data_IF_378092219172
#
_entry.id   IF_378092219172
#
_cell.length_a   1.000
_cell.length_b   1.000
_cell.length_c   1.000
_cell.angle_alpha   90.00
_cell.angle_beta   90.00
_cell.angle_gamma   90.00
#
_symmetry.space_group_name_H-M   'P 1'
#
loop_
_entity.id
_entity.type
_entity.pdbx_description
1 polymer ?
#
# COMPACT_ATOMS: atom_id res chain seq x y z
N UNK A 1 -10.49 -12.58 8.28
CA UNK A 1 -9.06 -12.12 8.35
C UNK A 1 -9.31 -11.66 7.71
N UNK A 2 -9.09 -9.84 7.74
CA UNK A 2 -9.68 -8.66 7.02
C UNK A 2 -9.38 -8.66 5.61
N UNK A 3 -8.05 -9.48 5.78
CA UNK A 3 -7.15 -9.37 3.88
C UNK A 3 -7.96 -9.81 3.06
N UNK A 4 -8.49 -11.35 3.62
CA UNK A 4 -9.26 -12.12 2.80
C UNK A 4 -11.05 -12.23 2.37
N UNK A 5 -10.95 -10.98 2.69
CA UNK A 5 -12.97 -10.82 2.57
C UNK A 5 -14.02 -11.25 3.99
N UNK A 6 -14.52 -10.76 4.27
CA UNK A 6 -15.64 -10.68 5.91
C UNK A 6 -16.64 -11.85 5.33
N UNK A 7 -16.24 -13.05 6.18
CA UNK A 7 -17.65 -13.92 5.59
C UNK A 7 -19.16 -13.71 6.14
N UNK A 8 -19.00 -12.75 7.07
CA UNK A 8 -20.28 -12.36 7.60
C UNK A 8 -20.99 -10.84 7.06
N UNK A 9 -20.01 -10.55 6.51
CA UNK A 9 -20.66 -8.94 5.25
C UNK A 9 -20.29 -7.74 6.94
N UNK A 10 -19.51 -8.35 8.02
CA UNK A 10 -19.66 -7.14 8.86
C UNK A 10 -18.91 -5.93 8.68
N UNK A 11 -17.55 -6.36 7.43
CA UNK A 11 -17.05 -4.92 6.72
C UNK A 11 -17.27 -4.33 6.77
N UNK A 12 -18.91 -3.78 6.32
CA UNK A 12 -19.66 -2.51 5.72
C UNK A 12 -18.42 -2.47 4.43
N UNK A 13 -18.50 -3.31 3.36
CA UNK A 13 -17.39 -2.86 2.27
C UNK A 13 -18.41 -2.49 1.08
N UNK A 14 -17.99 -1.91 0.05
CA UNK A 14 -18.92 -1.66 -0.97
C UNK A 14 -19.62 -2.32 -1.75
N UNK A 15 -19.11 -3.83 -1.13
CA UNK A 15 -19.82 -5.36 -1.92
C UNK A 15 -21.24 -5.54 -1.63
N UNK A 16 -21.67 -4.84 0.26
CA UNK A 16 -22.16 -4.99 0.89
C UNK A 16 -23.33 -4.15 0.55
N UNK A 17 -22.94 -2.59 0.25
CA UNK A 17 -23.19 -1.22 0.60
C UNK A 17 -23.85 -0.62 -1.03
N UNK A 18 -22.97 0.32 -1.38
CA UNK A 18 -22.97 0.65 -2.90
C UNK A 18 -23.42 0.16 -4.04
N UNK A 19 -22.48 -1.08 -4.23
CA UNK A 19 -22.81 -1.95 -5.78
C UNK A 19 -24.01 -2.67 -5.13
N UNK A 20 -24.56 -3.46 -4.50
CA UNK A 20 -26.22 -3.20 -4.58
C UNK A 20 -26.84 -2.46 -4.76
N UNK A 21 -26.99 -1.63 -4.27
CA UNK A 21 -28.10 -0.53 -4.19
C UNK A 21 -27.57 0.31 -5.88
N UNK A 22 -26.62 0.19 -6.24
CA UNK A 22 -26.54 0.74 -8.14
C UNK A 22 -27.11 -0.55 -8.98
N UNK A 23 -27.25 -1.82 -8.29
CA UNK A 23 -27.19 -2.62 -9.21
C UNK A 23 -29.50 -2.87 -8.97
N UNK A 24 -29.84 -2.06 -7.99
CA UNK A 24 -31.19 -2.25 -7.98
C UNK A 24 -31.55 -1.29 -8.25
N UNK A 25 -30.98 -0.38 -8.61
CA UNK A 25 -31.42 0.90 -9.39
C UNK A 25 -31.14 0.79 -10.75
N UNK A 26 -31.20 0.00 -11.63
CA UNK A 26 -30.73 -0.71 -13.03
C UNK A 26 -29.28 -0.18 -13.24
N UNK A 27 -28.22 -0.33 -12.70
CA UNK A 27 -26.94 -0.56 -12.84
C UNK A 27 -26.29 -1.40 -13.30
N UNK A 28 -25.60 -1.59 -14.17
CA UNK A 28 -24.74 -2.88 -14.65
C UNK A 28 -23.48 -3.14 -14.11
N UNK A 29 -23.17 -4.37 -13.90
CA UNK A 29 -21.62 -4.59 -13.78
C UNK A 29 -21.12 -5.56 -14.39
N UNK A 30 -20.33 -4.99 -14.95
CA UNK A 30 -19.58 -5.83 -15.88
C UNK A 30 -18.33 -6.43 -15.53
N UNK A 31 -18.25 -7.76 -14.93
CA UNK A 31 -17.18 -8.71 -14.07
C UNK A 31 -16.36 -9.02 -15.03
N UNK A 32 -15.52 -9.52 -14.45
CA UNK A 32 -14.24 -10.70 -15.28
C UNK A 32 -14.02 -9.87 -16.47
N UNK A 33 -13.60 -8.69 -16.05
CA UNK A 33 -13.49 -8.04 -17.43
C UNK A 33 -12.69 -6.31 -17.04
N UNK A 34 -11.53 -6.87 -17.52
CA UNK A 34 -10.48 -5.57 -17.87
C UNK A 34 -9.89 -4.49 -18.21
N UNK A 35 -10.22 -3.40 -18.20
CA UNK A 35 -10.08 -1.99 -18.70
C UNK A 35 -8.90 -1.78 -19.36
N UNK A 36 -8.66 -2.26 -20.25
CA UNK A 36 -7.20 -2.21 -21.05
C UNK A 36 -6.46 -1.12 -21.84
N UNK A 37 -7.49 0.10 -22.68
CA UNK A 37 -7.65 1.73 -23.49
C UNK A 37 -8.47 2.28 -23.36
N UNK A 38 -8.34 3.64 -23.15
CA UNK A 38 -8.98 4.88 -23.60
C UNK A 38 -8.56 4.63 -25.31
N UNK A 39 -9.77 4.96 -25.81
CA UNK A 39 -9.55 5.42 -27.20
C UNK A 39 -10.10 7.12 -27.35
N UNK A 40 -8.76 7.62 -27.23
CA UNK A 40 -8.78 9.08 -27.18
C UNK A 40 -8.65 9.53 -28.62
N UNK A 41 -9.94 10.57 -29.00
CA UNK A 41 -9.99 11.71 -30.45
C UNK A 41 -10.21 13.62 -29.64
N UNK A 42 -9.10 14.04 -29.78
CA UNK A 42 -8.93 15.50 -29.40
C UNK A 42 -9.15 15.27 -27.43
N UNK A 43 -9.77 16.06 -26.75
CA UNK A 43 -9.69 16.07 -25.84
C UNK A 43 -11.04 15.43 -25.14
N UNK A 44 -10.96 14.32 -25.89
CA UNK A 44 -12.23 13.27 -25.59
C UNK A 44 -11.91 11.90 -25.87
N UNK A 45 -12.64 11.18 -24.56
CA UNK A 45 -12.52 9.90 -24.62
C UNK A 45 -13.70 9.54 -25.82
N UNK A 46 -13.99 8.18 -26.41
CA UNK A 46 -15.20 8.20 -27.25
C UNK A 46 -15.08 6.63 -26.95
N UNK A 47 -14.32 5.80 -26.72
CA UNK A 47 -14.15 4.31 -25.98
C UNK A 47 -12.98 3.61 -25.29
N UNK A 48 -13.73 3.23 -24.54
CA UNK A 48 -12.82 2.10 -23.70
C UNK A 48 -12.56 0.94 -23.79
N UNK A 49 -11.68 0.47 -24.53
CA UNK A 49 -11.59 -0.92 -24.54
C UNK A 49 -10.97 -2.13 -23.71
N UNK A 50 -12.14 -3.34 -23.37
CA UNK A 50 -11.71 -3.95 -22.30
C UNK A 50 -11.51 -5.67 -22.99
N UNK A 51 -10.54 -6.32 -21.80
CA UNK A 51 -10.79 -7.68 -22.32
C UNK A 51 -11.13 -8.49 -21.23
N UNK A 52 -12.46 -9.69 -21.96
CA UNK A 52 -12.89 -10.15 -20.96
C UNK A 52 -12.07 -11.38 -20.76
N UNK A 53 -11.66 -11.97 -19.22
CA UNK A 53 -11.11 -12.52 -18.80
C UNK A 53 -11.55 -13.72 -18.19
N UNK A 54 -10.14 -14.89 -17.61
CA UNK A 54 -11.10 -16.66 -17.34
C UNK A 54 -11.65 -16.32 -16.22
N UNK A 55 -12.32 -17.28 -15.33
CA UNK A 55 -13.19 -17.12 -13.85
C UNK A 55 -12.25 -17.21 -13.12
N UNK A 56 -10.97 -16.89 -13.62
CA UNK A 56 -9.78 -16.70 -12.03
C UNK A 56 -9.60 -15.19 -12.14
N UNK A 57 -9.95 -14.54 -13.26
CA UNK A 57 -9.87 -13.12 -13.38
C UNK A 57 -8.14 -13.13 -13.67
N UNK A 58 -7.43 -14.17 -14.21
CA UNK A 58 -5.87 -13.93 -14.22
C UNK A 58 -5.33 -13.88 -15.87
N UNK A 59 -5.96 -14.61 -16.74
CA UNK A 59 -6.10 -14.78 -17.97
C UNK A 59 -6.70 -14.22 -18.84
N UNK A 60 -6.47 -13.56 -20.09
CA UNK A 60 -7.69 -13.00 -20.83
C UNK A 60 -8.25 -14.17 -22.04
N UNK A 61 -9.19 -14.10 -22.39
CA UNK A 61 -9.98 -15.02 -23.36
C UNK A 61 -9.72 -14.76 -24.73
N UNK A 62 -9.24 -13.74 -24.91
CA UNK A 62 -8.99 -13.21 -26.24
C UNK A 62 -10.32 -12.66 -27.14
N UNK A 63 -11.21 -12.63 -25.80
CA UNK A 63 -12.39 -11.75 -26.39
C UNK A 63 -11.88 -9.99 -26.27
N UNK A 64 -12.55 -9.57 -26.81
CA UNK A 64 -12.26 -7.47 -26.69
C UNK A 64 -13.92 -7.38 -25.97
N UNK A 65 -14.11 -6.35 -25.43
CA UNK A 65 -15.50 -5.56 -25.06
C UNK A 65 -15.17 -3.99 -25.51
N UNK A 66 -15.83 -3.37 -25.91
CA UNK A 66 -15.80 -2.01 -26.53
C UNK A 66 -17.04 -1.52 -25.49
N UNK A 67 -17.06 -0.39 -24.62
CA UNK A 67 -17.58 -0.16 -23.75
C UNK A 67 -17.95 2.02 -23.77
N UNK A 68 -18.68 2.47 -24.26
CA UNK A 68 -18.53 4.07 -25.08
C UNK A 68 -19.42 4.00 -24.05
N UNK A 69 -19.00 6.08 -23.67
CA UNK A 69 -20.08 6.58 -22.72
C UNK A 69 -19.90 8.00 -22.86
N UNK A 70 -20.57 8.11 -22.23
CA UNK A 70 -21.06 10.03 -21.99
C UNK A 70 -19.07 10.62 -21.52
N UNK A 71 -19.45 10.16 -20.29
CA UNK A 71 -18.17 10.06 -19.09
C UNK A 71 -17.99 9.17 -19.10
N UNK A 72 -16.38 9.34 -18.38
CA UNK A 72 -15.55 8.11 -17.62
C UNK A 72 -14.91 8.15 -16.46
N UNK A 73 -15.28 7.73 -15.52
CA UNK A 73 -14.98 7.83 -14.19
C UNK A 73 -13.85 6.29 -13.94
N UNK A 74 -12.36 7.01 -13.62
CA UNK A 74 -11.38 6.17 -13.15
C UNK A 74 -11.51 5.67 -11.96
N UNK A 75 -11.21 4.59 -11.44
CA UNK A 75 -11.37 3.85 -9.95
C UNK A 75 -10.64 2.66 -9.85
N UNK A 76 -8.92 3.10 -10.44
CA UNK A 76 -8.05 2.02 -10.51
C UNK A 76 -7.40 1.90 -9.33
N UNK A 77 -7.56 2.78 -8.48
CA UNK A 77 -6.36 3.46 -7.53
C UNK A 77 -5.24 3.62 -7.98
N UNK A 78 -4.13 4.48 -6.57
CA UNK A 78 -3.07 4.61 -7.30
C UNK A 78 -1.55 4.39 -8.22
N UNK A 79 -2.13 2.91 -9.06
CA UNK A 79 -1.11 2.35 -9.61
C UNK A 79 -2.31 2.10 -11.10
N UNK A 80 -3.49 1.49 -11.18
CA UNK A 80 -3.87 1.23 -12.30
C UNK A 80 -4.74 2.66 -12.81
N UNK A 81 -4.79 3.13 -11.77
CA UNK A 81 -5.38 4.73 -12.61
C UNK A 81 -4.88 5.26 -14.08
N UNK A 82 -3.09 5.40 -13.12
CA UNK A 82 -2.41 5.91 -14.20
C UNK A 82 -1.58 5.11 -15.38
N UNK A 83 -1.87 3.77 -14.87
CA UNK A 83 -1.42 2.75 -15.57
C UNK A 83 -2.55 2.45 -17.12
N UNK A 84 -3.48 2.98 -16.62
CA UNK A 84 -4.72 2.70 -17.48
C UNK A 84 -4.46 4.32 -18.93
N UNK A 85 -3.87 5.34 -18.08
CA UNK A 85 -4.27 6.60 -18.45
C UNK A 85 -2.88 6.14 -19.88
N UNK A 86 -1.74 6.04 -18.69
CA UNK A 86 -0.29 5.82 -19.66
C UNK A 86 -0.15 4.92 -20.87
N UNK A 87 -1.08 3.66 -20.86
CA UNK A 87 -1.36 2.90 -21.80
C UNK A 87 -2.31 3.23 -22.53
N UNK A 88 -2.97 4.19 -22.33
CA UNK A 88 -4.29 4.62 -23.70
C UNK A 88 -2.79 5.96 -24.38
N UNK A 89 -1.97 6.49 -23.49
CA UNK A 89 -1.17 7.57 -23.87
C UNK A 89 -1.90 9.12 -23.76
N UNK A 90 -2.42 8.62 -22.89
CA UNK A 90 -3.77 10.03 -22.46
C UNK A 90 -2.67 11.29 -22.75
N UNK A 91 -3.37 12.89 -22.48
CA UNK A 91 -2.51 14.10 -23.05
C UNK A 91 -1.75 14.48 -21.30
N UNK A 92 -0.40 14.31 -21.30
CA UNK A 92 0.05 14.79 -20.13
C UNK A 92 1.70 15.85 -20.22
N UNK A 93 1.29 17.12 -20.95
CA UNK A 93 1.89 17.80 -21.78
C UNK A 93 3.14 18.01 -20.02
N UNK A 94 2.73 18.28 -19.08
CA UNK A 94 3.74 18.19 -18.02
C UNK A 94 4.49 17.31 -17.05
N UNK A 95 4.07 15.98 -17.67
CA UNK A 95 4.98 14.74 -17.64
C UNK A 95 4.65 14.35 -15.94
N UNK A 96 3.15 15.02 -15.82
CA UNK A 96 2.57 14.54 -14.13
C UNK A 96 2.38 13.19 -13.56
N UNK A 97 1.52 12.43 -15.02
CA UNK A 97 0.77 11.14 -14.74
C UNK A 97 2.30 10.19 -14.38
N UNK A 98 1.47 9.75 -13.09
CA UNK A 98 2.09 8.07 -12.61
C UNK A 98 3.01 8.57 -10.83
N UNK A 99 3.40 9.76 -11.52
CA UNK A 99 4.31 10.61 -9.99
C UNK A 99 3.86 11.19 -8.67
N UNK A 100 4.69 10.99 -8.03
CA UNK A 100 4.21 11.37 -6.40
C UNK A 100 3.23 10.61 -6.17
N UNK A 101 3.52 9.15 -6.45
CA UNK A 101 2.57 8.00 -5.78
C UNK A 101 3.56 7.62 -4.68
N UNK A 102 2.30 7.54 -3.65
CA UNK A 102 2.86 7.47 -2.19
C UNK A 102 2.53 6.02 -1.59
N UNK A 103 3.84 5.78 -0.75
CA UNK A 103 2.90 3.92 -0.08
C UNK A 103 2.45 3.86 1.39
N UNK A 104 2.84 5.37 2.33
CA UNK A 104 3.47 4.67 3.58
C UNK A 104 3.64 3.50 4.02
N UNK A 105 5.25 3.86 3.39
CA UNK A 105 6.42 2.74 3.41
C UNK A 105 6.44 2.15 4.93
N UNK A 106 6.29 1.08 4.96
CA UNK A 106 6.08 -0.08 6.45
C UNK A 106 7.06 -0.72 6.43
N UNK A 107 7.60 -0.54 7.81
CA UNK A 107 8.74 -1.57 8.63
C UNK A 107 8.12 -2.25 9.83
N UNK A 108 8.65 -2.99 9.98
CA UNK A 108 7.97 -4.53 11.31
C UNK A 108 8.99 -4.38 12.38
N UNK A 109 8.09 -4.67 13.83
CA UNK A 109 8.87 -5.45 14.66
C UNK A 109 8.31 -6.40 15.43
N UNK A 110 8.69 -7.73 15.64
CA UNK A 110 8.46 -8.71 16.49
C UNK A 110 8.67 -8.95 17.34
N UNK A 111 8.04 -9.70 18.45
CA UNK A 111 7.97 -9.21 19.98
C UNK A 111 7.25 -10.44 20.37
N UNK A 112 8.25 -11.13 21.15
CA UNK A 112 7.69 -12.27 21.83
C UNK A 112 7.28 -11.65 23.32
N UNK A 113 6.21 -12.74 23.67
CA UNK A 113 5.39 -12.55 24.78
C UNK A 113 5.13 -13.61 25.91
N UNK A 114 5.64 -14.04 27.12
CA UNK A 114 5.52 -15.20 28.06
C UNK A 114 4.11 -15.52 28.39
N UNK A 115 2.91 -14.56 28.35
CA UNK A 115 1.69 -14.45 27.89
C UNK A 115 1.65 -15.09 26.04
N UNK A 116 0.39 -15.33 25.98
CA UNK A 116 -0.49 -15.52 24.69
C UNK A 116 -1.10 -14.30 24.77
N UNK A 117 -0.64 -14.41 22.79
CA UNK A 117 -1.14 -12.87 22.59
C UNK A 117 -2.26 -12.93 21.58
N UNK A 118 -1.90 -14.73 20.89
CA UNK A 118 -2.75 -14.83 19.68
C UNK A 118 -3.79 -13.75 18.53
N UNK A 119 -2.23 -13.01 17.73
CA UNK A 119 -2.50 -12.54 17.01
C UNK A 119 -3.31 -12.82 15.80
N UNK A 120 -3.92 -13.92 15.08
CA UNK A 120 -4.49 -14.15 14.11
C UNK A 120 -6.34 -14.41 15.34
N UNK A 121 -6.18 -13.77 16.04
CA UNK A 121 -7.91 -13.52 16.72
C UNK A 121 -8.13 -12.43 17.12
N UNK A 122 -9.78 -11.82 17.68
CA UNK A 122 -10.09 -10.61 17.32
C UNK A 122 -10.11 -9.61 16.40
N UNK A 123 -10.12 -8.45 16.75
CA UNK A 123 -10.83 -7.67 16.56
C UNK A 123 -9.43 -6.70 15.58
N UNK A 124 -9.17 -6.58 14.07
CA UNK A 124 -8.12 -6.07 13.56
C UNK A 124 -7.78 -4.65 13.85
N UNK A 125 -6.47 -4.38 14.17
CA UNK A 125 -5.78 -2.96 14.47
C UNK A 125 -6.78 -2.38 15.82
N UNK A 126 -6.94 -2.46 16.75
CA UNK A 126 -7.26 -2.38 17.56
C UNK A 126 -6.54 -0.87 18.48
N UNK A 127 -5.41 -0.84 18.45
CA UNK A 127 -4.68 0.44 18.63
C UNK A 127 -3.78 0.90 17.62
N UNK A 128 -3.61 2.34 17.51
CA UNK A 128 -2.60 2.96 17.02
C UNK A 128 -1.86 3.94 17.62
N UNK A 129 -0.58 4.11 17.29
CA UNK A 129 -0.26 6.00 17.90
C UNK A 129 0.43 6.78 16.88
N UNK A 130 -0.09 8.27 16.70
CA UNK A 130 0.12 9.07 15.96
C UNK A 130 1.14 10.38 16.73
N UNK A 131 1.91 9.77 17.54
CA UNK A 131 2.64 10.49 18.54
C UNK A 131 3.99 11.06 18.12
N UNK A 132 4.75 10.25 16.57
CA UNK A 132 5.63 10.46 16.12
C UNK A 132 5.16 10.85 14.46
N UNK A 133 4.07 11.29 14.34
CA UNK A 133 3.77 11.70 13.15
C UNK A 133 4.08 12.93 12.78
N UNK A 134 4.08 14.00 14.09
CA UNK A 134 4.47 15.58 13.64
C UNK A 134 5.00 16.30 14.66
N UNK A 135 5.79 15.42 14.87
CA UNK A 135 6.26 15.70 16.96
C UNK A 135 7.78 16.47 16.07
N UNK A 136 7.89 16.77 14.88
CA UNK A 136 8.84 17.52 14.65
C UNK A 136 8.53 18.42 13.52
N UNK A 137 6.90 18.28 13.32
CA UNK A 137 6.82 19.46 11.91
C UNK A 137 6.56 18.55 10.51
N UNK A 138 6.21 19.74 9.45
CA UNK A 138 6.22 19.00 8.53
C UNK A 138 7.47 19.07 7.57
N UNK A 139 8.61 19.57 8.14
CA UNK A 139 10.08 20.15 7.35
C UNK A 139 11.24 19.04 8.37
N UNK A 140 10.83 18.30 9.61
CA UNK A 140 11.72 17.92 10.26
C UNK A 140 12.14 16.03 9.51
N UNK A 141 12.81 15.59 10.32
CA UNK A 141 13.06 14.44 10.16
C UNK A 141 11.67 13.62 10.09
N UNK A 142 11.66 12.44 9.03
CA UNK A 142 10.51 11.62 8.84
C UNK A 142 10.40 10.96 9.59
N UNK A 143 8.33 11.52 9.69
CA UNK A 143 7.94 11.17 10.95
C UNK A 143 6.76 9.46 10.43
N UNK A 144 6.84 9.22 11.65
CA UNK A 144 5.65 7.93 11.18
C UNK A 144 4.58 7.89 12.25
N UNK A 145 4.01 7.12 11.76
CA UNK A 145 2.55 6.57 12.90
C UNK A 145 2.77 4.99 13.13
N UNK A 146 2.61 4.60 14.42
CA UNK A 146 2.65 3.21 14.95
C UNK A 146 1.20 2.72 15.07
N UNK A 147 1.36 1.12 14.66
CA UNK A 147 -0.10 0.57 14.77
C UNK A 147 0.23 -1.21 15.24
N UNK A 148 -0.46 -1.37 15.55
CA UNK A 148 -0.29 -3.03 15.91
C UNK A 148 -1.62 -4.01 14.92
N UNK A 149 -0.99 -4.37 13.82
CA UNK A 149 -1.45 -4.93 12.90
C UNK A 149 -1.76 -6.70 13.28
N UNK A 150 -3.07 -6.99 12.95
CA UNK A 150 -3.23 -8.55 13.55
C UNK A 150 -2.29 -9.28 12.21
N UNK A 151 -2.07 -10.45 12.61
CA UNK A 151 -0.59 -11.45 12.57
C UNK A 151 -1.78 -13.25 11.63
N UNK A 152 -1.68 -12.50 10.26
CA UNK A 152 -2.48 -13.73 10.41
C UNK A 152 -1.29 -14.74 10.01
N UNK A 153 -1.30 -16.42 9.80
CA UNK A 153 -0.77 -17.51 10.18
C UNK A 153 -0.09 -17.31 8.65
N UNK A 154 -0.54 -17.05 7.51
CA UNK A 154 0.19 -17.06 6.19
C UNK A 154 0.68 -16.15 5.86
N UNK A 155 0.75 -14.70 6.37
CA UNK A 155 0.93 -13.52 6.30
C UNK A 155 2.70 -13.55 6.98
N UNK A 156 2.27 -13.97 8.30
CA UNK A 156 3.22 -14.46 9.27
C UNK A 156 4.68 -15.24 8.81
N UNK A 157 4.35 -16.58 8.09
CA UNK A 157 5.05 -17.25 7.81
C UNK A 157 5.93 -16.30 6.44
N UNK A 158 5.38 -15.82 5.36
CA UNK A 158 5.87 -14.59 4.39
C UNK A 158 6.89 -13.82 5.16
N UNK A 159 6.42 -12.94 5.87
CA UNK A 159 6.88 -11.87 7.12
C UNK A 159 8.18 -12.61 7.30
N UNK A 160 8.17 -13.40 8.15
CA UNK A 160 9.76 -14.05 8.91
C UNK A 160 10.76 -14.54 8.06
N UNK A 161 10.20 -15.11 6.89
CA UNK A 161 10.47 -15.61 5.89
C UNK A 161 11.86 -16.19 5.90
N UNK A 162 11.89 -16.72 7.09
CA UNK A 162 12.91 -17.94 7.57
C UNK A 162 12.46 -19.43 7.21
N UNK A 163 13.51 -19.92 6.85
CA UNK A 163 13.65 -21.33 6.62
C UNK A 163 13.37 -22.73 7.58
N UNK A 164 13.43 -24.19 7.18
CA UNK A 164 13.52 -24.99 8.04
C UNK A 164 13.21 -24.72 9.83
N UNK A 165 14.23 -25.36 10.83
CA UNK A 165 14.08 -25.48 11.97
C UNK A 165 13.57 -23.51 12.81
N UNK A 166 14.02 -22.67 11.82
CA UNK A 166 14.13 -21.30 12.62
C UNK A 166 12.38 -20.93 12.03
N UNK A 167 12.04 -21.34 11.02
CA UNK A 167 10.76 -20.84 10.22
C UNK A 167 9.58 -21.98 10.93
N UNK A 168 9.63 -23.07 11.45
CA UNK A 168 9.22 -23.77 12.43
C UNK A 168 9.14 -23.40 13.77
N UNK A 169 10.25 -22.85 14.23
CA UNK A 169 10.18 -22.00 15.48
C UNK A 169 9.27 -20.67 15.88
N UNK A 170 9.15 -20.08 14.53
CA UNK A 170 8.65 -18.68 14.77
C UNK A 170 6.92 -18.98 14.54
N UNK A 171 6.85 -20.18 13.55
CA UNK A 171 5.61 -20.44 13.71
C UNK A 171 4.72 -21.16 14.79
N UNK A 172 5.54 -21.92 15.63
CA UNK A 172 5.29 -22.07 16.65
C UNK A 172 5.26 -21.58 17.79
N UNK A 173 5.56 -20.30 17.91
CA UNK A 173 5.72 -19.08 19.14
C UNK A 173 4.79 -18.39 18.40
N UNK A 174 3.49 -18.06 17.19
CA UNK A 174 3.48 -17.08 16.43
C UNK A 174 1.62 -17.11 17.62
N UNK A 175 1.44 -17.93 18.74
CA UNK A 175 0.32 -17.65 19.74
C UNK A 175 0.85 -16.38 20.87
N UNK A 176 2.24 -16.95 20.77
CA UNK A 176 2.88 -16.11 22.13
C UNK A 176 3.43 -14.65 21.04
N UNK A 177 3.36 -14.38 19.95
CA UNK A 177 3.88 -13.21 18.85
C UNK A 177 3.06 -12.17 19.12
N UNK A 178 3.58 -10.90 18.96
CA UNK A 178 3.06 -9.40 18.90
C UNK A 178 3.68 -9.20 17.87
N UNK A 179 3.25 -8.31 16.49
CA UNK A 179 3.30 -7.00 15.76
C UNK A 179 3.52 -6.12 15.86
N UNK A 180 4.43 -4.97 15.83
CA UNK A 180 4.30 -3.66 15.70
C UNK A 180 4.71 -3.40 14.16
N UNK A 181 3.48 -2.02 13.70
CA UNK A 181 4.41 -1.55 12.41
C UNK A 181 4.60 0.14 12.66
N UNK A 182 5.07 0.37 11.60
CA UNK A 182 5.10 1.82 11.31
C UNK A 182 4.92 2.48 10.17
N UNK A 183 3.78 2.91 9.94
CA UNK A 183 3.92 3.55 8.78
C UNK A 183 4.53 5.02 8.60
N UNK A 184 5.52 5.03 7.80
CA UNK A 184 6.52 6.25 7.30
C UNK A 184 5.37 7.67 6.25
N UNK A 185 5.24 8.59 7.17
CA UNK A 185 4.98 10.02 6.24
C UNK A 185 5.48 10.64 4.97
N UNK A 186 5.21 9.60 4.15
CA UNK A 186 6.35 10.00 2.59
C UNK A 186 5.48 11.08 1.94
N UNK A 187 6.22 12.06 0.81
CA UNK A 187 5.79 12.57 0.41
C UNK A 187 5.39 14.38 0.69
N UNK A 188 6.04 15.01 1.71
CA UNK A 188 5.81 15.92 2.72
C UNK A 188 7.12 16.70 2.51
N UNK A 189 8.16 15.97 2.41
CA UNK A 189 9.45 16.28 2.45
C UNK A 189 10.62 16.12 1.07
N UNK A 190 10.94 17.46 0.47
CA UNK A 190 12.02 17.07 -0.88
C UNK A 190 12.61 15.72 -0.90
N UNK A 191 13.23 15.28 0.13
CA UNK A 191 14.10 14.06 0.33
C UNK A 191 12.81 12.95 0.21
N UNK A 192 11.70 13.21 0.03
CA UNK A 192 10.65 11.79 0.23
C UNK A 192 9.77 12.29 -1.21
N UNK A 193 10.15 11.92 -2.40
CA UNK A 193 9.28 12.41 -3.35
C UNK A 193 8.40 11.58 -4.26
N UNK A 194 8.20 10.55 -3.75
CA UNK A 194 7.65 9.00 -3.91
C UNK A 194 7.80 8.60 -4.86
N UNK A 195 6.82 7.84 -5.03
CA UNK A 195 7.40 7.17 -6.99
C UNK A 195 6.65 7.27 -7.73
N UNK A 196 7.29 6.58 -8.84
CA UNK A 196 6.65 6.48 -10.21
C UNK A 196 5.82 5.26 -11.36
N UNK A 197 4.45 5.41 -11.01
CA UNK A 197 3.85 4.71 -11.85
C UNK A 197 4.49 4.55 -13.47
N UNK A 198 4.75 3.49 -13.92
CA UNK A 198 5.35 3.14 -14.98
C UNK A 198 4.86 1.82 -15.96
N UNK A 199 4.88 1.65 -17.18
CA UNK A 199 4.46 0.60 -17.76
C UNK A 199 6.01 -0.42 -17.82
N UNK A 200 5.46 -1.64 -18.11
CA UNK A 200 6.62 -2.87 -18.42
C UNK A 200 6.22 -3.18 -19.67
N UNK A 201 7.46 -3.38 -20.83
CA UNK A 201 6.91 -4.34 -21.73
C UNK A 201 5.97 -4.61 -22.30
N UNK A 202 4.80 -5.53 -21.15
CA UNK A 202 3.90 -5.60 -21.53
C UNK A 202 2.81 -5.23 -21.12
N UNK A 203 2.88 -3.90 -20.76
CA UNK A 203 1.77 -2.60 -20.58
C UNK A 203 1.17 -3.14 -19.57
N UNK A 204 1.66 -3.80 -18.24
CA UNK A 204 1.15 -3.61 -16.90
C UNK A 204 1.67 -2.82 -15.95
N UNK A 205 1.28 -2.01 -15.48
CA UNK A 205 1.55 -0.81 -14.40
C UNK A 205 2.41 -1.67 -13.49
N UNK A 206 3.99 -0.74 -12.98
CA UNK A 206 4.69 -1.07 -11.96
C UNK A 206 4.86 0.22 -11.33
N UNK A 207 4.93 0.31 -10.15
CA UNK A 207 5.34 1.09 -9.48
C UNK A 207 7.06 1.04 -8.66
N UNK A 208 8.08 1.99 -9.56
CA UNK A 208 9.38 2.55 -9.04
C UNK A 208 9.09 3.91 -7.85
N UNK A 209 9.60 2.65 -6.12
CA UNK A 209 9.49 3.72 -5.51
C UNK A 209 11.17 4.00 -4.45
N UNK A 210 11.95 5.14 -4.97
CA UNK A 210 13.13 5.33 -4.50
C UNK A 210 12.75 5.72 -2.90
N UNK A 211 14.18 4.38 -2.38
CA UNK A 211 14.29 4.87 -0.93
C UNK A 211 15.48 5.40 -0.50
N UNK A 212 15.22 6.90 -0.22
CA UNK A 212 16.23 7.72 0.30
C UNK A 212 16.96 7.52 1.74
N UNK A 213 18.11 8.27 2.08
CA UNK A 213 18.76 8.27 3.23
C UNK A 213 17.69 8.82 4.25
N UNK A 214 17.11 9.80 3.95
CA UNK A 214 15.74 10.49 4.64
C UNK A 214 14.40 9.32 4.88
N UNK A 215 14.31 8.64 4.32
CA UNK A 215 13.39 7.28 4.25
C UNK A 215 14.07 6.26 5.12
N UNK A 216 15.14 5.60 5.18
CA UNK A 216 16.08 5.34 5.40
C UNK A 216 16.16 5.42 7.19
N UNK A 217 16.45 6.59 7.65
CA UNK A 217 16.76 7.54 8.90
C UNK A 217 15.17 6.86 9.68
N UNK A 218 14.28 7.29 8.92
CA UNK A 218 12.71 7.04 9.52
C UNK A 218 12.28 6.13 9.51
N UNK A 219 12.25 4.95 9.24
CA UNK A 219 12.32 3.68 8.75
C UNK A 219 13.56 3.27 10.26
N UNK A 220 14.63 3.32 10.89
CA UNK A 220 15.76 2.68 11.87
C UNK A 220 14.98 3.00 12.92
N UNK A 221 14.75 4.84 13.23
CA UNK A 221 14.20 5.51 14.51
C UNK A 221 12.73 5.01 14.77
N UNK A 222 11.98 4.59 13.67
CA UNK A 222 10.75 3.16 14.03
C UNK A 222 10.93 2.45 14.56
N UNK A 223 12.42 1.57 14.41
CA UNK A 223 12.80 0.20 15.19
C UNK A 223 12.80 0.32 16.69
N UNK A 224 13.25 1.41 16.78
CA UNK A 224 13.51 1.71 18.11
C UNK A 224 12.47 2.32 18.94
N UNK A 225 11.79 2.89 18.00
CA UNK A 225 10.72 3.20 19.25
C UNK A 225 9.55 2.23 19.32
N UNK A 226 9.69 1.41 18.34
CA UNK A 226 8.94 0.11 18.66
C UNK A 226 9.17 -1.24 19.77
N UNK A 227 10.95 -1.07 19.47
CA UNK A 227 11.59 -2.14 20.71
C UNK A 227 11.25 -1.56 21.96
N UNK A 228 11.48 -0.13 21.99
CA UNK A 228 11.21 0.38 23.43
C UNK A 228 9.56 0.15 23.72
N UNK A 229 8.58 0.49 23.06
CA UNK A 229 7.26 0.15 23.23
C UNK A 229 6.88 -1.16 23.78
N UNK A 230 7.60 -2.01 22.70
CA UNK A 230 7.58 -3.49 23.13
C UNK A 230 8.25 -4.44 24.24
N UNK A 231 9.29 -3.51 24.90
CA UNK A 231 9.87 -4.24 26.33
C UNK A 231 9.38 -3.46 27.33
N UNK A 232 8.83 -2.10 27.22
CA UNK A 232 8.16 -1.58 28.38
C UNK A 232 6.67 -2.24 28.72
N UNK A 233 6.07 -2.77 26.99
CA UNK A 233 4.52 -3.62 27.43
C UNK A 233 4.92 -5.24 27.66
N UNK A 234 6.71 -5.28 28.21
CA UNK A 234 6.69 -6.74 28.95
C UNK A 234 7.12 -7.88 28.14
N UNK A 235 7.31 -7.21 26.70
CA UNK A 235 8.26 -8.53 25.80
C UNK A 235 9.19 -9.43 26.62
N UNK A 236 9.68 -10.43 26.41
CA UNK A 236 10.40 -11.27 26.95
C UNK A 236 11.83 -10.89 25.69
N UNK A 237 11.46 -11.15 24.20
CA UNK A 237 12.32 -10.83 23.62
C UNK A 237 11.80 -9.76 22.18
N UNK A 238 12.73 -9.32 21.55
CA UNK A 238 12.56 -7.89 20.27
C UNK A 238 13.03 -8.26 18.87
N UNK A 239 12.62 -8.48 17.86
CA UNK A 239 13.04 -8.25 16.62
C UNK A 239 12.73 -7.63 15.72
N UNK A 240 13.45 -6.45 15.01
CA UNK A 240 13.50 -5.76 14.81
C UNK A 240 13.54 -6.31 12.66
N UNK A 241 12.20 -6.49 11.80
CA UNK A 241 12.06 -7.51 10.76
C UNK A 241 12.91 -6.76 9.80
N UNK A 242 14.40 -7.96 9.76
CA UNK A 242 15.52 -7.63 8.77
C UNK A 242 15.61 -8.68 8.46
N UNK A 243 16.51 -9.64 7.42
CA UNK A 243 16.90 -10.78 6.95
C UNK A 243 18.08 -11.18 7.89
N UNK A 244 18.97 -10.26 8.60
CA UNK A 244 20.01 -10.68 9.63
C UNK A 244 19.74 -10.65 10.94
N UNK A 245 18.70 -9.72 11.27
CA UNK A 245 17.89 -9.69 12.50
C UNK A 245 17.71 -11.05 13.26
N UNK A 246 17.95 -11.18 14.52
CA UNK A 246 17.35 -12.36 15.69
C UNK A 246 16.47 -11.54 16.81
N UNK A 247 15.77 -12.55 17.49
CA UNK A 247 15.29 -12.02 19.15
C UNK A 247 16.48 -11.68 19.85
N UNK A 248 16.47 -10.69 20.68
CA UNK A 248 17.50 -10.15 21.32
C UNK A 248 16.29 -10.03 22.72
N UNK A 249 16.81 -10.57 24.19
CA UNK A 249 16.30 -10.25 25.47
C UNK A 249 16.20 -8.72 25.98
N UNK A 250 16.93 -8.09 25.17
CA UNK A 250 17.22 -6.89 26.04
C UNK A 250 17.18 -5.32 25.40
N UNK A 251 16.59 -4.69 25.77
CA UNK A 251 16.62 -2.96 25.20
C UNK A 251 17.98 -2.52 24.91
N UNK A 252 18.77 -2.72 25.05
CA UNK A 252 20.29 -2.39 25.01
C UNK A 252 21.16 -3.09 23.33
N UNK A 253 20.69 -4.49 23.91
CA UNK A 253 20.91 -5.51 22.94
C UNK A 253 20.44 -4.82 21.46
N UNK A 254 19.08 -4.52 21.43
CA UNK A 254 18.08 -4.43 20.76
C UNK A 254 19.01 -2.88 19.94
N UNK A 255 18.68 -2.27 20.92
CA UNK A 255 19.21 -1.08 20.24
C UNK A 255 20.56 -0.94 19.21
N UNK A 256 21.45 -1.52 20.04
CA UNK A 256 22.81 -2.20 19.52
C UNK A 256 23.10 -2.74 17.83
N UNK A 257 21.62 -3.78 18.18
CA UNK A 257 21.59 -4.64 16.83
C UNK A 257 20.98 -3.91 16.00
N UNK A 258 19.47 -2.52 16.06
CA UNK A 258 19.17 -1.94 14.84
C UNK A 258 20.39 -0.57 14.33
N UNK A 259 21.32 -0.67 15.03
CA UNK A 259 22.03 0.50 14.70
C UNK A 259 23.64 -0.08 14.44
N UNK A 260 23.55 -1.33 14.15
CA UNK A 260 25.20 -2.74 13.14
C UNK A 260 24.17 -3.01 12.13
N UNK A 261 22.45 -3.03 12.10
CA UNK A 261 21.70 -3.35 10.68
C UNK A 261 22.17 -2.61 9.38
N UNK A 262 22.58 -3.20 8.04
CA UNK A 262 22.43 -2.52 7.19
C UNK A 262 21.18 -2.40 6.48
N UNK A 263 20.47 -0.93 6.81
CA UNK A 263 18.96 -0.99 6.53
C UNK A 263 19.49 -0.56 4.86
N UNK A 264 19.09 -1.46 3.70
CA UNK A 264 18.81 -1.46 2.72
C UNK A 264 17.94 -2.66 2.17
N UNK A 265 18.00 -2.11 0.20
CA UNK A 265 16.80 -3.31 -0.11
C UNK A 265 16.86 -4.75 0.18
N UNK A 266 16.19 -5.61 -0.39
CA UNK A 266 15.73 -6.85 0.27
C UNK A 266 16.38 -7.17 1.18
N UNK A 267 17.14 -6.28 1.94
CA UNK A 267 17.25 -7.00 3.57
C UNK A 267 16.27 -6.32 4.22
N UNK A 268 16.03 -4.95 4.31
CA UNK A 268 14.92 -4.67 5.27
C UNK A 268 13.46 -5.62 4.90
N UNK A 269 12.96 -5.72 5.72
CA UNK A 269 11.56 -6.09 5.99
C UNK A 269 10.45 -5.45 5.36
N UNK A 270 9.92 -4.62 4.03
CA UNK A 270 9.43 -3.89 4.31
C UNK A 270 8.28 -4.21 2.94
N UNK A 271 6.80 -3.05 3.30
CA UNK A 271 5.74 -3.03 2.90
C UNK A 271 4.92 -1.86 2.54
N UNK A 272 4.14 -2.01 1.82
CA UNK A 272 3.05 -0.65 1.76
C UNK A 272 1.69 -1.06 2.60
N UNK A 273 1.24 -0.20 2.96
CA UNK A 273 -0.18 -0.14 3.30
C UNK A 273 -1.58 1.33 2.64
N UNK A 274 -0.75 1.85 2.40
CA UNK A 274 -2.25 3.07 1.49
C UNK A 274 -1.24 3.91 0.08
N UNK A 275 -1.69 3.14 -0.93
CA UNK A 275 -1.19 3.67 -1.98
C UNK A 275 -1.89 4.75 -2.86
N UNK A 276 -1.68 6.11 -2.44
CA UNK A 276 -1.78 7.06 -3.10
C UNK A 276 -1.00 7.66 -4.05
N UNK A 277 -1.70 8.62 -4.68
CA UNK A 277 -1.37 9.68 -5.50
C UNK A 277 -1.48 8.81 -7.22
N UNK A 278 -0.31 9.10 -7.97
CA UNK A 278 -0.29 8.72 -9.08
C UNK A 278 -1.00 9.56 -10.43
N UNK A 279 -1.90 10.03 -9.70
CA UNK A 279 -3.08 11.46 -10.72
C UNK A 279 -3.44 12.26 -9.29
N UNK A 280 -1.89 13.35 -9.63
CA UNK A 280 -2.33 14.04 -8.05
C UNK A 280 -3.64 15.07 -8.45
N UNK A 281 -4.37 15.81 -7.62
CA UNK A 281 -5.31 16.17 -7.74
C UNK A 281 -5.01 17.85 -7.33
N UNK A 282 -4.87 19.01 -7.99
CA UNK A 282 -4.85 20.71 -7.98
C UNK A 282 -5.16 21.22 -8.79
N UNK A 283 -5.54 22.67 -8.58
CA UNK A 283 -5.94 23.34 -10.03
C UNK A 283 -4.73 23.53 -10.55
N UNK A 284 -3.33 23.64 -10.42
CA UNK A 284 -2.51 23.47 -10.91
C UNK A 284 -2.44 22.74 -12.52
N UNK A 285 -2.56 22.68 -13.34
CA UNK A 285 -1.99 21.74 -14.45
C UNK A 285 -0.69 21.58 -14.42
N UNK A 286 0.14 21.99 -14.35
CA UNK A 286 1.66 22.17 -13.91
C UNK A 286 1.87 21.11 -12.83
N UNK A 287 1.62 20.60 -12.14
CA UNK A 287 1.53 20.20 -10.72
C UNK A 287 0.49 18.79 -10.42
N UNK A 288 -0.36 18.85 -11.56
CA UNK A 288 -1.46 18.28 -11.57
C UNK A 288 -2.12 17.33 -12.41
N UNK A 289 -2.47 16.00 -12.33
CA UNK A 289 -3.02 15.68 -13.31
C UNK A 289 -4.36 15.62 -13.70
N UNK A 290 -5.66 16.13 -12.52
CA UNK A 290 -7.01 16.68 -12.21
C UNK A 290 -7.13 17.42 -11.41
N UNK A 291 -8.31 18.35 -11.75
CA UNK A 291 -8.86 19.53 -11.02
C UNK A 291 -9.24 18.86 -9.89
N UNK A 292 -9.63 20.27 -8.75
CA UNK A 292 -10.03 19.74 -7.75
C UNK A 292 -11.56 18.81 -7.00
N UNK A 293 -12.07 18.82 -8.51
CA UNK A 293 -12.93 17.86 -8.78
C UNK A 293 -13.05 16.89 -9.32
N UNK A 294 -11.61 16.08 -9.44
CA UNK A 294 -11.28 15.29 -10.19
C UNK A 294 -11.05 15.14 -11.78
N UNK A 295 -11.37 16.54 -12.39
CA UNK A 295 -11.89 16.11 -13.46
C UNK A 295 -10.05 16.28 -14.30
N UNK A 296 -9.84 15.41 -15.77
CA UNK A 296 -8.68 15.40 -15.85
C UNK A 296 -8.47 16.61 -16.81
N UNK A 297 -7.37 17.44 -16.76
CA UNK A 297 -7.03 18.72 -17.37
C UNK A 297 -6.90 18.72 -18.36
N UNK A 298 -6.76 17.64 -19.16
CA UNK A 298 -6.86 17.84 -20.48
C UNK A 298 -7.95 16.74 -21.31
N UNK A 299 -8.77 16.09 -20.80
CA UNK A 299 -9.91 14.90 -21.52
C UNK A 299 -11.35 15.62 -20.39
N UNK A 300 -11.58 16.07 -21.38
CA UNK A 300 -13.36 17.01 -20.96
C UNK A 300 -14.22 15.89 -20.37
N UNK A 301 -14.43 14.78 -20.75
CA UNK A 301 -15.22 13.81 -20.43
C UNK A 301 -14.66 12.64 -19.51
N UNK A 302 -13.35 12.88 -18.66
CA UNK A 302 -12.61 11.97 -17.98
C UNK A 302 -12.46 12.66 -16.88
N UNK A 303 -13.11 11.72 -15.70
CA UNK A 303 -12.42 12.04 -14.04
C UNK A 303 -12.09 10.83 -13.15
N UNK A 304 -11.40 10.94 -12.07
CA UNK A 304 -10.54 10.37 -11.03
C UNK A 304 -11.27 10.05 -9.90
N UNK A 305 -11.64 9.30 -9.32
CA UNK A 305 -12.32 9.18 -8.04
C UNK A 305 -11.62 7.88 -7.35
N UNK A 306 -10.96 7.84 -6.40
CA UNK A 306 -10.50 6.50 -6.50
C UNK A 306 -9.92 5.90 -4.43
#
# INVERSE_FOLDING_TARGET
YCGMGCPTNAKQSMLVTTIPATLEQGGELLYLTRARRLLISGDQVTGLECQAMDSRCVAPTGRTIMVKARHYVLSGGGINTPGLLLRSEAPDPHGRLGKRTFLHLVNFSAAQFPAAINPFYGAPQSIYSDHFQWKDGTSGPMGYKLEVPPLHPALAATIFASFGQTSAGHMAQLPNTHMMLALMRDGFHPDSPGGSVELRADGSPVLDYSLTPYVWDGLKRALHSMAEIQFAAGASAVMPLHSDAQYMTSLGQTRDRIDSLSLELYRTRLASAHVMGGCAMGENPQLAVTDSLGRHHQLGNVSVHD
#
